data_IF_961785096983
#
_entry.id   IF_961785096983
#
_cell.length_a   1.000
_cell.length_b   1.000
_cell.length_c   1.000
_cell.angle_alpha   90.00
_cell.angle_beta   90.00
_cell.angle_gamma   90.00
#
_symmetry.space_group_name_H-M   'P 1'
#
loop_
_entity.id
_entity.type
_entity.pdbx_description
1 polymer ?
#
# COMPACT_ATOMS: atom_id res chain seq x y z
N UNK A 1 12.00 -24.20 23.13
CA UNK A 1 12.62 -25.28 22.25
C UNK A 1 13.66 -25.92 23.45
N UNK A 2 13.84 -27.23 23.12
CA UNK A 2 14.98 -27.90 23.94
C UNK A 2 16.23 -27.80 22.57
N UNK A 3 17.50 -27.26 23.12
CA UNK A 3 18.69 -27.45 22.57
C UNK A 3 19.06 -28.81 22.79
N UNK A 4 18.86 -29.87 21.31
CA UNK A 4 19.55 -30.72 21.53
C UNK A 4 21.02 -30.98 21.47
N UNK A 5 21.52 -30.91 22.68
CA UNK A 5 23.16 -30.82 22.75
C UNK A 5 23.10 -32.70 22.50
N UNK A 6 24.30 -32.82 21.37
CA UNK A 6 25.11 -34.36 21.50
C UNK A 6 25.82 -34.40 22.76
N UNK A 7 25.76 -35.34 23.65
CA UNK A 7 26.64 -36.27 24.40
C UNK A 7 27.78 -36.99 23.34
N UNK A 8 28.56 -36.08 22.92
CA UNK A 8 29.52 -37.11 21.93
C UNK A 8 30.14 -38.32 22.84
N UNK A 9 30.41 -38.07 24.28
CA UNK A 9 30.67 -39.60 25.23
C UNK A 9 30.19 -40.43 25.15
N UNK A 10 28.76 -39.79 25.47
CA UNK A 10 27.39 -41.16 26.18
C UNK A 10 27.59 -41.87 24.43
N UNK A 11 27.20 -40.77 23.16
CA UNK A 11 27.27 -41.47 21.92
C UNK A 11 28.42 -42.70 21.71
N UNK A 12 29.94 -41.92 22.01
CA UNK A 12 30.49 -43.20 21.33
C UNK A 12 30.65 -44.20 22.64
N UNK A 13 30.41 -43.96 23.62
CA UNK A 13 30.23 -45.52 24.88
C UNK A 13 28.99 -46.32 23.87
N UNK A 14 28.13 -45.19 23.20
CA UNK A 14 26.89 -46.82 22.61
C UNK A 14 27.73 -47.28 21.98
N UNK A 15 28.07 -46.41 20.75
CA UNK A 15 28.86 -47.07 19.58
C UNK A 15 29.84 -48.98 20.17
N UNK A 16 31.29 -48.31 21.14
CA UNK A 16 31.64 -49.33 21.92
C UNK A 16 31.25 -50.46 22.60
N UNK A 17 29.59 -50.12 23.11
CA UNK A 17 28.79 -51.54 23.85
C UNK A 17 28.28 -52.34 22.38
N UNK A 18 28.00 -51.53 21.12
CA UNK A 18 27.75 -52.02 19.93
C UNK A 18 28.57 -52.91 18.97
N UNK A 19 30.01 -52.95 19.47
CA UNK A 19 31.22 -53.42 19.29
C UNK A 19 32.01 -53.12 18.27
N UNK A 20 31.92 -51.29 18.15
CA UNK A 20 32.90 -50.73 17.56
C UNK A 20 34.45 -50.62 18.68
N UNK A 21 35.39 -50.26 17.61
CA UNK A 21 36.39 -50.14 18.83
C UNK A 21 36.81 -48.48 19.17
N UNK A 22 37.22 -48.39 19.99
CA UNK A 22 37.71 -46.95 20.85
C UNK A 22 37.78 -46.28 19.79
N UNK A 23 38.75 -46.54 18.82
CA UNK A 23 39.14 -45.20 17.71
C UNK A 23 38.34 -44.86 16.79
N UNK A 24 37.03 -46.13 16.41
CA UNK A 24 35.96 -45.76 15.43
C UNK A 24 34.89 -45.08 16.27
N UNK A 25 34.53 -45.85 17.28
CA UNK A 25 33.49 -44.90 18.50
C UNK A 25 33.87 -43.26 18.40
N UNK A 26 34.56 -42.84 18.93
CA UNK A 26 35.75 -41.93 19.19
C UNK A 26 35.22 -40.68 17.91
N UNK A 27 35.95 -41.45 16.53
CA UNK A 27 35.92 -40.76 15.80
C UNK A 27 34.53 -40.69 14.81
N UNK A 28 33.55 -41.23 14.77
CA UNK A 28 32.23 -41.35 14.51
C UNK A 28 31.62 -39.87 15.43
N UNK A 29 31.97 -40.15 16.73
CA UNK A 29 30.90 -39.07 17.25
C UNK A 29 31.52 -37.95 17.35
N UNK A 30 32.84 -37.59 17.24
CA UNK A 30 33.64 -36.22 16.83
C UNK A 30 32.90 -36.07 15.24
N UNK A 31 33.11 -37.11 14.25
CA UNK A 31 32.39 -36.51 12.79
C UNK A 31 30.56 -35.75 13.21
N UNK A 32 29.87 -36.85 13.46
CA UNK A 32 28.85 -36.11 13.80
C UNK A 32 28.62 -35.22 14.90
N UNK A 33 29.06 -35.07 15.70
CA UNK A 33 28.95 -33.52 16.52
C UNK A 33 29.45 -32.35 15.66
N UNK A 34 30.61 -32.66 14.60
CA UNK A 34 31.25 -31.33 13.93
C UNK A 34 29.76 -31.14 12.73
N UNK A 35 28.74 -31.88 12.58
CA UNK A 35 28.00 -32.24 11.55
C UNK A 35 26.63 -31.63 12.07
N UNK A 36 26.75 -31.81 13.36
CA UNK A 36 25.28 -31.35 13.77
C UNK A 36 25.87 -29.82 14.36
N UNK A 37 26.51 -29.23 14.79
CA UNK A 37 27.13 -27.99 14.94
C UNK A 37 27.13 -26.75 14.08
N UNK A 38 27.57 -27.50 12.79
CA UNK A 38 27.27 -27.05 11.60
C UNK A 38 26.23 -26.81 10.93
N UNK A 39 25.21 -27.71 11.08
CA UNK A 39 23.97 -27.65 10.80
C UNK A 39 22.81 -26.97 11.40
N UNK A 40 23.23 -26.79 13.05
CA UNK A 40 22.68 -26.04 13.78
C UNK A 40 22.62 -24.38 13.30
N UNK A 41 21.51 -23.91 12.85
CA UNK A 41 21.35 -22.59 13.04
C UNK A 41 21.14 -22.26 14.16
N UNK A 42 22.22 -21.51 14.59
CA UNK A 42 23.08 -21.22 15.85
C UNK A 42 21.71 -20.42 16.40
N UNK A 43 21.56 -19.99 17.78
CA UNK A 43 20.45 -19.29 18.26
C UNK A 43 20.61 -17.77 18.36
N UNK A 44 21.67 -17.50 17.92
CA UNK A 44 22.30 -16.10 17.35
C UNK A 44 21.73 -16.02 16.07
N UNK A 45 21.81 -16.77 14.87
CA UNK A 45 20.98 -16.73 13.64
C UNK A 45 19.33 -15.68 13.67
N UNK A 46 19.18 -17.16 14.27
CA UNK A 46 17.32 -17.00 14.12
C UNK A 46 17.14 -15.94 15.00
N UNK A 47 18.01 -15.91 16.42
CA UNK A 47 17.83 -14.12 16.60
C UNK A 47 17.99 -13.06 15.70
N UNK A 48 18.91 -13.35 15.26
CA UNK A 48 18.74 -11.91 14.27
C UNK A 48 18.06 -11.41 13.53
N UNK A 49 17.98 -12.89 12.49
CA UNK A 49 16.67 -13.13 11.38
C UNK A 49 15.05 -12.52 12.14
N UNK A 50 15.17 -13.17 13.47
CA UNK A 50 14.01 -12.20 14.12
C UNK A 50 13.85 -11.12 14.12
N UNK A 51 15.08 -10.75 14.56
CA UNK A 51 15.26 -8.63 14.53
C UNK A 51 14.98 -8.28 13.21
N UNK A 52 15.54 -8.83 12.12
CA UNK A 52 15.35 -8.45 11.13
C UNK A 52 13.96 -8.39 10.23
N UNK A 53 13.10 -9.53 10.25
CA UNK A 53 11.67 -9.28 10.01
C UNK A 53 10.98 -8.19 11.07
N UNK A 54 11.24 -8.45 12.43
CA UNK A 54 10.34 -6.94 12.60
C UNK A 54 10.97 -6.21 12.46
N UNK A 55 12.06 -5.39 11.91
CA UNK A 55 12.36 -4.38 11.57
C UNK A 55 11.60 -4.04 10.10
N UNK A 56 12.09 -5.11 9.19
CA UNK A 56 11.30 -5.28 7.66
C UNK A 56 9.65 -4.77 8.06
N UNK A 57 9.01 -5.67 8.96
CA UNK A 57 7.51 -5.12 9.11
C UNK A 57 7.17 -3.97 9.62
N UNK A 58 8.24 -3.65 10.65
CA UNK A 58 7.74 -1.78 10.89
C UNK A 58 8.17 -0.97 9.81
N UNK A 59 9.32 -1.13 9.51
CA UNK A 59 9.18 -0.59 8.02
C UNK A 59 8.09 0.06 6.89
N UNK A 60 7.67 -1.32 7.00
CA UNK A 60 6.50 -1.68 5.71
C UNK A 60 5.54 -0.77 6.16
N UNK A 61 4.72 -0.80 7.99
CA UNK A 61 3.66 0.06 8.15
C UNK A 61 4.51 1.42 7.85
N UNK A 62 5.32 1.69 8.53
CA UNK A 62 5.24 2.91 8.70
C UNK A 62 5.64 3.75 7.07
N UNK A 63 5.65 2.82 5.90
CA UNK A 63 5.89 2.89 4.23
C UNK A 63 4.10 3.22 3.90
N UNK A 64 3.40 2.07 4.82
CA UNK A 64 1.94 2.45 4.49
C UNK A 64 1.15 3.58 5.13
N UNK A 65 1.68 4.06 6.13
CA UNK A 65 1.04 4.98 7.13
C UNK A 65 1.36 6.31 6.40
N UNK A 66 2.41 6.18 5.75
CA UNK A 66 2.70 7.46 4.91
C UNK A 66 2.28 7.71 3.37
N UNK A 67 2.21 6.75 3.15
CA UNK A 67 1.65 6.70 1.82
C UNK A 67 -0.07 6.83 2.08
N UNK A 68 -0.95 6.37 3.15
CA UNK A 68 -2.10 6.71 3.54
C UNK A 68 -1.98 8.04 3.42
N UNK A 69 -1.69 8.93 3.83
CA UNK A 69 -1.35 10.39 4.29
C UNK A 69 -1.38 11.01 3.06
N UNK A 70 -0.48 10.40 1.78
CA UNK A 70 -0.11 11.23 1.20
C UNK A 70 -1.62 11.10 0.18
N UNK A 71 -2.06 9.73 0.52
CA UNK A 71 -3.07 9.75 -0.53
C UNK A 71 -4.49 10.55 0.02
N UNK A 72 -4.81 10.61 1.05
CA UNK A 72 -5.99 11.24 2.16
C UNK A 72 -5.37 12.58 1.58
N UNK A 73 -4.68 13.42 1.42
CA UNK A 73 -3.76 14.90 1.22
C UNK A 73 -4.58 15.05 -0.53
N UNK A 74 -4.08 13.82 -1.45
CA UNK A 74 -3.99 14.10 -2.76
C UNK A 74 -5.89 14.12 -3.06
N UNK A 75 -6.35 12.99 -2.63
CA UNK A 75 -7.86 12.74 -2.83
C UNK A 75 -8.25 14.80 -2.01
N UNK A 76 -8.32 14.80 -1.26
CA UNK A 76 -9.11 15.84 -0.78
C UNK A 76 -8.39 17.48 -1.29
N UNK A 77 -7.33 17.72 -1.74
CA UNK A 77 -7.06 18.44 -3.00
C UNK A 77 -7.79 18.37 -4.37
N UNK A 78 -7.79 16.65 -4.64
CA UNK A 78 -8.78 16.53 -6.58
C UNK A 78 -9.97 17.07 -5.94
N UNK A 79 -11.13 16.27 -4.35
CA UNK A 79 -12.52 17.04 -4.54
C UNK A 79 -12.23 18.56 -4.24
N UNK A 80 -11.43 19.35 -3.66
CA UNK A 80 -11.32 20.83 -3.62
C UNK A 80 -11.04 21.48 -5.05
N UNK A 81 -10.45 21.08 -5.98
CA UNK A 81 -10.37 21.19 -7.43
C UNK A 81 -12.20 20.78 -8.02
N UNK A 82 -12.62 20.01 -8.08
CA UNK A 82 -13.49 18.88 -8.30
C UNK A 82 -14.91 20.11 -7.80
N UNK A 83 -14.84 20.17 -6.90
CA UNK A 83 -15.93 21.41 -6.26
C UNK A 83 -15.67 22.65 -7.08
N UNK A 84 -14.77 23.15 -7.33
CA UNK A 84 -14.48 24.60 -7.51
C UNK A 84 -14.24 24.70 -9.03
N UNK A 85 -14.08 23.56 -9.59
CA UNK A 85 -14.76 23.46 -11.45
C UNK A 85 -16.19 23.79 -11.58
N UNK A 86 -17.11 22.35 -10.69
CA UNK A 86 -18.29 22.50 -10.80
C UNK A 86 -18.84 23.64 -10.58
N UNK A 87 -18.33 24.46 -9.74
CA UNK A 87 -18.79 25.59 -9.35
C UNK A 87 -18.77 26.68 -10.81
N UNK A 88 -17.63 26.79 -11.20
CA UNK A 88 -17.39 27.71 -12.37
C UNK A 88 -17.90 27.59 -13.44
N UNK A 89 -18.50 25.98 -13.73
CA UNK A 89 -19.11 25.47 -14.97
C UNK A 89 -20.27 25.88 -14.76
N UNK A 90 -21.25 25.57 -13.42
CA UNK A 90 -22.42 26.12 -13.13
C UNK A 90 -22.39 27.94 -13.30
N UNK A 91 -21.67 28.32 -13.05
CA UNK A 91 -21.23 30.13 -13.07
C UNK A 91 -21.51 30.22 -14.87
N UNK A 92 -20.92 29.76 -15.52
CA UNK A 92 -20.92 29.84 -16.40
C UNK A 92 -22.08 29.39 -17.49
N UNK A 93 -22.41 28.21 -17.08
CA UNK A 93 -23.74 27.85 -17.63
C UNK A 93 -24.98 29.08 -17.50
N UNK A 94 -24.92 29.67 -16.15
CA UNK A 94 -26.21 30.26 -15.63
C UNK A 94 -25.94 31.79 -16.58
N UNK A 95 -24.52 32.19 -16.86
CA UNK A 95 -23.87 33.13 -17.75
C UNK A 95 -24.79 33.11 -18.89
N UNK A 96 -24.30 31.98 -19.65
CA UNK A 96 -24.76 31.72 -21.07
C UNK A 96 -26.23 31.90 -21.33
N UNK A 97 -27.09 30.79 -20.16
CA UNK A 97 -28.33 30.99 -20.00
C UNK A 97 -28.66 32.54 -20.02
N UNK A 98 -28.37 33.35 -19.09
CA UNK A 98 -28.81 34.45 -19.23
C UNK A 98 -28.74 35.29 -20.60
N UNK A 99 -27.47 35.08 -21.03
CA UNK A 99 -27.12 35.85 -22.34
C UNK A 99 -28.15 35.39 -23.59
N UNK A 100 -28.82 33.74 -23.77
CA UNK A 100 -29.76 33.33 -24.67
C UNK A 100 -31.12 33.99 -24.33
N UNK A 101 -31.20 34.01 -23.06
CA UNK A 101 -32.85 34.70 -22.91
C UNK A 101 -32.79 36.12 -23.06
N UNK A 102 -32.13 37.30 -22.49
CA UNK A 102 -31.72 38.62 -23.17
C UNK A 102 -32.20 38.51 -24.18
N UNK A 103 -31.35 38.08 -25.13
CA UNK A 103 -31.03 37.40 -26.83
C UNK A 103 -32.36 37.70 -27.17
N UNK A 104 -32.91 36.51 -26.22
CA UNK A 104 -34.66 36.23 -26.78
C UNK A 104 -35.29 37.10 -26.61
N UNK A 105 -35.16 37.67 -25.54
CA UNK A 105 -36.44 38.62 -25.05
C UNK A 105 -35.93 39.84 -25.91
N UNK A 106 -34.60 40.38 -26.07
CA UNK A 106 -34.47 41.80 -27.33
C UNK A 106 -35.41 41.62 -28.84
N UNK A 107 -35.50 40.02 -29.37
CA UNK A 107 -35.88 39.96 -30.61
C UNK A 107 -37.11 39.78 -30.31
N UNK A 108 -37.90 39.49 -29.47
CA UNK A 108 -39.42 39.09 -29.28
C UNK A 108 -39.68 41.08 -29.05
N UNK A 109 -39.04 41.50 -28.28
CA UNK A 109 -40.07 42.85 -28.24
C UNK A 109 -39.79 43.36 -29.65
N UNK A 110 -38.44 43.29 -30.51
CA UNK A 110 -38.70 44.15 -31.53
C UNK A 110 -39.54 43.57 -33.09
N UNK A 111 -40.23 42.14 -32.68
CA UNK A 111 -41.25 41.52 -33.30
C UNK A 111 -42.57 42.30 -32.98
N UNK A 112 -42.28 42.36 -31.96
CA UNK A 112 -44.08 42.64 -31.49
C UNK A 112 -44.29 44.37 -31.49
N UNK A 113 -43.22 45.10 -31.13
CA UNK A 113 -43.33 46.32 -31.78
C UNK A 113 -43.45 46.10 -32.79
N UNK A 114 -42.97 45.44 -34.37
CA UNK A 114 -43.03 45.63 -35.45
C UNK A 114 -44.05 45.18 -35.98
N UNK A 115 -45.06 44.32 -35.42
CA UNK A 115 -46.67 43.92 -35.63
C UNK A 115 -47.18 45.19 -35.31
N UNK A 116 -47.48 45.56 -33.81
CA UNK A 116 -47.89 46.75 -33.37
C UNK A 116 -47.69 48.11 -34.74
N UNK A 117 -46.44 48.10 -35.24
CA UNK A 117 -46.36 49.76 -36.04
C UNK A 117 -47.42 49.33 -37.37
N UNK A 118 -47.43 47.51 -37.81
CA UNK A 118 -47.69 47.44 -38.88
C UNK A 118 -49.66 47.53 -38.87
N UNK A 119 -50.17 46.83 -37.34
CA UNK A 119 -51.18 47.21 -37.45
C UNK A 119 -51.77 48.29 -37.59
N UNK A 120 -51.11 49.43 -36.52
CA UNK A 120 -51.63 50.54 -36.44
C UNK A 120 -51.60 51.10 -38.13
N UNK A 121 -50.97 50.93 -38.97
CA UNK A 121 -50.66 51.40 -40.39
C UNK A 121 -51.88 51.09 -41.10
N UNK A 122 -52.81 50.07 -40.73
CA UNK A 122 -53.78 49.19 -41.35
C UNK A 122 -54.88 49.95 -40.88
N UNK A 123 -55.34 50.89 -39.64
CA UNK A 123 -56.56 51.27 -39.23
C UNK A 123 -56.74 52.98 -39.81
#
# INVERSE_FOLDING_TARGET
>A
MNTIILDTLEFANKLKAGGFTDQQAETQARAIAEIVERQLVSRQDFDQHQSEIKRDIHESENKLEIRIKELETTLRKDIEILRAETKRDVAETKAELIRWVVGVGILQIAIITALLLRLANRI
#
